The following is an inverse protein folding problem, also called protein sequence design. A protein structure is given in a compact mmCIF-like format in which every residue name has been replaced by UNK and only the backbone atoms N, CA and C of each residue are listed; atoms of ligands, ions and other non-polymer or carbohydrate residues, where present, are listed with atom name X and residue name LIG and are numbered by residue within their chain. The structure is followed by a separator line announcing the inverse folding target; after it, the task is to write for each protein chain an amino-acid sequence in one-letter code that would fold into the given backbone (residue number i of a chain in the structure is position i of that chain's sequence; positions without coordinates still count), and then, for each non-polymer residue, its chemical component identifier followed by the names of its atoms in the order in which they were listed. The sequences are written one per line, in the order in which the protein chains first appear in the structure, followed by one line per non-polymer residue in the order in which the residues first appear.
data_IF_279451344656
#
_entry.id   IF_279451344656
#
_cell.length_a   1.000
_cell.length_b   1.000
_cell.length_c   1.000
_cell.angle_alpha   90.00
_cell.angle_beta   90.00
_cell.angle_gamma   90.00
#
_symmetry.space_group_name_H-M   'P 1'
#
loop_
_entity.id
_entity.type
_entity.pdbx_description
1 polymer ?
#
# COMPACT_ATOMS: atom_id res chain seq x y z
N UNK A 1 12.51 -26.42 -4.19
CA UNK A 1 11.55 -25.77 -4.04
C UNK A 1 10.97 -25.81 -5.44
N UNK A 2 9.61 -25.68 -5.63
CA UNK A 2 9.05 -25.64 -6.72
C UNK A 2 8.95 -24.32 -7.54
N UNK A 3 8.52 -24.11 -8.95
CA UNK A 3 8.38 -22.74 -9.26
C UNK A 3 6.98 -22.09 -8.49
N UNK A 4 6.02 -22.80 -8.23
CA UNK A 4 5.44 -21.59 -7.78
C UNK A 4 5.97 -20.99 -6.38
N UNK A 5 6.62 -21.69 -5.19
CA UNK A 5 7.27 -21.30 -4.32
C UNK A 5 8.19 -20.65 -4.52
N UNK A 6 8.88 -20.40 -5.47
CA UNK A 6 10.31 -19.55 -5.71
C UNK A 6 9.42 -18.04 -6.61
N UNK A 7 8.39 -18.33 -6.99
CA UNK A 7 7.50 -16.94 -7.50
C UNK A 7 7.08 -16.27 -6.25
N UNK A 8 6.29 -16.58 -6.01
CA UNK A 8 5.82 -16.46 -4.46
C UNK A 8 6.72 -16.05 -3.14
N UNK A 9 8.12 -16.02 -3.00
CA UNK A 9 9.34 -16.26 -2.21
C UNK A 9 9.78 -14.70 -3.25
N UNK A 10 10.01 -14.84 -4.41
CA UNK A 10 10.31 -13.19 -5.25
C UNK A 10 9.54 -12.25 -4.96
N UNK A 11 8.12 -12.62 -5.01
CA UNK A 11 6.91 -11.81 -4.93
C UNK A 11 6.98 -11.16 -3.57
N UNK A 12 6.81 -11.98 -2.49
CA UNK A 12 7.00 -11.35 -1.02
C UNK A 12 7.82 -10.69 -0.93
N UNK A 13 9.51 -10.95 -1.46
CA UNK A 13 10.66 -10.23 -1.53
C UNK A 13 10.09 -8.66 -1.82
N UNK A 14 9.59 -8.54 -3.10
CA UNK A 14 9.06 -7.17 -3.83
C UNK A 14 8.58 -6.60 -3.46
N UNK A 15 7.08 -7.17 -2.43
CA UNK A 15 6.35 -6.08 -1.69
C UNK A 15 7.32 -5.81 -0.81
N UNK A 16 7.83 -6.72 -0.20
CA UNK A 16 9.14 -6.15 1.08
C UNK A 16 9.72 -4.74 0.78
N UNK A 17 10.23 -4.64 -0.50
CA UNK A 17 10.52 -3.87 -1.06
C UNK A 17 10.53 -2.66 -1.64
N UNK A 18 9.35 -2.76 -1.84
CA UNK A 18 8.47 -1.61 -2.31
C UNK A 18 7.51 -0.60 -0.94
N UNK A 19 7.08 -1.51 -0.10
CA UNK A 19 7.30 -0.83 1.30
C UNK A 19 8.10 0.03 1.89
N UNK A 20 9.51 -0.55 1.84
CA UNK A 20 10.87 0.27 2.17
C UNK A 20 11.23 1.48 1.58
N UNK A 21 10.77 0.82 0.08
CA UNK A 21 10.75 2.43 -0.51
C UNK A 21 9.74 3.45 -0.12
N UNK A 22 8.47 3.19 -0.28
CA UNK A 22 7.72 4.05 0.09
C UNK A 22 8.48 4.98 1.47
N UNK A 23 8.42 4.11 2.52
CA UNK A 23 8.77 4.70 3.77
C UNK A 23 10.20 5.82 3.49
N UNK A 24 10.54 5.27 2.46
CA UNK A 24 12.10 5.97 2.26
C UNK A 24 12.07 7.65 1.66
N UNK A 25 10.87 7.38 0.85
CA UNK A 25 10.54 8.09 -0.21
C UNK A 25 9.59 9.47 0.70
N UNK A 26 9.02 8.96 1.50
CA UNK A 26 7.95 9.53 2.36
C UNK A 26 8.87 10.47 3.68
N UNK A 27 10.04 9.62 4.25
CA UNK A 27 10.98 10.61 5.32
C UNK A 27 11.23 11.63 5.24
N UNK A 28 11.41 12.28 6.38
CA UNK A 28 12.23 13.80 6.63
C UNK A 28 11.70 14.53 6.01
N UNK A 29 10.35 14.80 5.80
CA UNK A 29 9.67 16.39 5.11
C UNK A 29 9.00 16.69 6.45
N UNK A 30 8.60 17.88 6.30
CA UNK A 30 8.12 18.72 7.50
C UNK A 30 6.79 18.56 6.96
N UNK A 31 5.72 18.54 7.70
CA UNK A 31 4.27 18.25 7.37
C UNK A 31 3.69 19.10 6.50
N UNK A 32 4.28 20.54 6.29
CA UNK A 32 3.36 21.48 5.21
C UNK A 32 4.14 20.79 3.91
N UNK A 33 4.96 20.27 3.91
CA UNK A 33 5.53 19.50 2.67
C UNK A 33 4.65 17.97 2.00
N UNK A 34 4.67 17.71 3.15
CA UNK A 34 3.39 16.01 3.14
C UNK A 34 2.09 16.31 3.06
N UNK A 35 1.65 17.08 3.28
CA UNK A 35 0.39 17.76 2.79
C UNK A 35 -0.04 18.87 1.55
N UNK A 36 1.39 19.10 0.77
CA UNK A 36 0.94 20.13 -0.03
C UNK A 36 0.37 18.80 -1.41
N UNK A 37 -0.26 19.27 -2.04
CA UNK A 37 -1.16 18.68 -3.38
C UNK A 37 -0.50 19.64 -4.30
N UNK A 38 -0.17 19.27 -5.53
CA UNK A 38 -0.19 19.69 -6.74
C UNK A 38 -1.01 20.57 -7.43
N UNK A 39 -2.55 20.05 -7.60
CA UNK A 39 -3.85 20.68 -7.92
C UNK A 39 -4.61 19.93 -6.85
N UNK A 40 -6.13 20.13 -7.23
CA UNK A 40 -6.91 20.01 -6.01
C UNK A 40 -7.92 18.58 -6.31
N UNK A 41 -7.97 17.76 -7.47
CA UNK A 41 -7.86 16.53 -7.97
C UNK A 41 -6.44 15.20 -7.94
N UNK A 42 -5.47 16.03 -7.55
CA UNK A 42 -4.41 15.47 -6.92
C UNK A 42 -4.01 15.04 -5.18
N UNK A 43 -3.21 14.03 -5.34
CA UNK A 43 -3.25 13.31 -3.99
C UNK A 43 -1.93 14.08 -3.53
N UNK A 44 -1.32 14.61 -1.96
CA UNK A 44 -0.77 14.38 -1.19
C UNK A 44 0.51 13.04 -0.60
N UNK A 45 1.61 13.19 -0.62
CA UNK A 45 2.40 12.02 -0.12
C UNK A 45 1.76 11.55 0.94
N UNK A 46 1.29 11.82 2.03
CA UNK A 46 0.55 12.09 2.97
C UNK A 46 -0.72 11.02 2.88
N UNK A 47 -1.67 11.29 1.55
CA UNK A 47 -2.81 10.83 1.01
C UNK A 47 -2.52 9.44 0.63
N UNK A 48 -1.73 9.59 -0.62
CA UNK A 48 -0.95 8.45 -0.91
C UNK A 48 -0.87 7.17 0.01
N UNK A 49 -0.19 7.50 1.32
CA UNK A 49 0.33 6.34 2.21
C UNK A 49 -0.84 5.99 3.16
N UNK A 50 -1.86 7.02 3.71
CA UNK A 50 -2.68 6.77 4.25
C UNK A 50 -3.63 5.85 2.95
N UNK A 51 -3.86 6.25 2.55
CA UNK A 51 -5.03 5.64 1.19
C UNK A 51 -4.14 3.82 1.40
N UNK A 52 -2.92 3.90 0.85
CA UNK A 52 -2.46 2.40 0.93
C UNK A 52 -3.08 1.30 2.23
N UNK A 53 -2.66 2.41 3.73
CA UNK A 53 -2.96 1.57 4.79
C UNK A 53 -4.43 1.28 5.00
N UNK A 54 -5.76 2.48 4.50
CA UNK A 54 -6.83 2.03 4.55
C UNK A 54 -7.31 0.97 3.33
N UNK A 55 -6.42 0.30 2.40
CA UNK A 55 -6.87 -0.65 1.37
C UNK A 55 -6.03 -1.92 2.28
N UNK A 56 -5.18 -1.73 2.61
CA UNK A 56 -4.40 -3.02 3.31
C UNK A 56 -5.30 -3.24 4.14
N UNK A 57 -5.71 -2.50 5.20
CA UNK A 57 -6.74 -2.77 6.42
C UNK A 57 -8.17 -3.10 5.69
N UNK A 58 -8.68 -2.64 5.42
CA UNK A 58 -10.05 -2.43 5.14
C UNK A 58 -10.62 -3.54 3.61
N UNK A 59 -9.40 -3.97 2.95
CA UNK A 59 -9.51 -4.86 1.45
C UNK A 59 -8.78 -5.90 1.15
N UNK A 60 -7.40 -5.71 1.32
CA UNK A 60 -6.22 -6.90 0.75
C UNK A 60 -5.98 -7.43 2.06
N UNK A 61 -5.86 -7.09 3.23
CA UNK A 61 -5.61 -8.05 4.15
C UNK A 61 -6.96 -9.31 4.61
N UNK A 62 -7.99 -8.82 4.94
CA UNK A 62 -9.36 -8.92 4.75
C UNK A 62 -9.60 -10.29 3.31
N UNK A 63 -9.35 -9.46 2.63
CA UNK A 63 -9.64 -10.55 1.32
C UNK A 63 -8.73 -11.13 1.24
N UNK A 64 -7.37 -11.25 1.37
CA UNK A 64 -6.22 -12.31 1.75
C UNK A 64 -6.58 -13.59 2.35
N UNK A 65 -7.16 -13.00 4.01
CA UNK A 65 -7.80 -13.89 5.03
C UNK A 65 -8.80 -15.11 4.56
N UNK A 66 -9.94 -14.46 3.77
CA UNK A 66 -10.88 -14.97 2.90
C UNK A 66 -10.55 -16.02 2.01
N UNK A 67 -9.55 -15.70 1.14
CA UNK A 67 -8.98 -16.64 0.09
C UNK A 67 -8.35 -18.14 0.87
N UNK A 68 -7.79 -17.57 1.69
CA UNK A 68 -6.68 -18.60 2.81
C UNK A 68 -7.38 -19.69 3.17
N UNK A 69 -8.36 -18.70 3.96
CA UNK A 69 -9.05 -19.34 5.55
C UNK A 69 -10.03 -19.99 5.09
N UNK A 70 -10.66 -21.31 5.59
CA UNK A 70 -11.96 -21.81 5.35
C UNK A 70 -13.00 -21.44 6.26
N UNK A 71 -13.93 -20.64 5.69
CA UNK A 71 -15.06 -19.92 6.94
C UNK A 71 -14.64 -18.93 6.94
N UNK A 72 -13.66 -18.05 6.46
CA UNK A 72 -13.87 -16.45 6.76
C UNK A 72 -15.01 -15.66 6.17
N UNK A 73 -15.54 -14.51 6.77
CA UNK A 73 -16.67 -14.17 6.42
C UNK A 73 -15.48 -12.90 5.01
N UNK A 74 -16.79 -12.93 4.10
CA UNK A 74 -16.21 -12.49 2.90
C UNK A 74 -16.37 -10.70 2.87
N UNK A 75 -14.99 -9.87 2.80
CA UNK A 75 -14.77 -8.85 2.87
C UNK A 75 -15.74 -7.55 2.50
N UNK A 76 -15.84 -6.22 3.22
CA UNK A 76 -17.07 -5.74 2.62
C UNK A 76 -16.63 -4.87 1.62
N UNK A 77 -17.84 -4.13 0.78
CA UNK A 77 -16.86 -3.22 -0.02
C UNK A 77 -16.42 -2.04 -0.26
N UNK A 78 -15.47 -1.41 -0.91
CA UNK A 78 -14.25 -0.47 -0.44
C UNK A 78 -15.06 1.10 -1.39
N UNK A 79 -15.18 1.79 -0.62
CA UNK A 79 -15.29 3.06 -1.04
C UNK A 79 -14.33 4.25 -0.70
N UNK A 80 -13.38 4.69 -2.00
CA UNK A 80 -12.40 5.87 -1.89
C UNK A 80 -12.95 7.19 -1.10
N UNK A 81 -14.17 7.21 -1.93
CA UNK A 81 -15.24 8.96 -1.47
C UNK A 81 -15.40 8.37 -0.12
N UNK A 82 -15.90 7.52 0.55
CA UNK A 82 -16.44 7.24 2.07
C UNK A 82 -15.15 7.54 2.98
N UNK A 83 -13.95 6.77 2.63
CA UNK A 83 -12.78 6.64 2.97
C UNK A 83 -11.81 8.23 3.10
N UNK A 84 -11.89 9.21 2.11
CA UNK A 84 -11.73 10.39 2.31
C UNK A 84 -12.71 11.33 2.97
N UNK A 85 -13.56 11.18 2.63
CA UNK A 85 -14.92 11.92 3.85
C UNK A 85 -15.02 11.55 5.14
N UNK A 86 -14.48 10.40 5.53
CA UNK A 86 -14.90 9.91 7.00
C UNK A 86 -13.99 9.41 7.31
N UNK A 87 -12.56 8.43 6.79
CA UNK A 87 -11.63 7.90 7.72
C UNK A 87 -10.64 8.73 7.72
N UNK A 88 -10.08 9.22 6.55
CA UNK A 88 -8.41 10.33 6.50
C UNK A 88 -8.49 10.99 7.10
N UNK A 89 -7.28 10.85 8.25
CA UNK A 89 -6.91 12.40 8.80
C UNK A 89 -5.46 12.51 8.91
N UNK A 90 -5.22 13.93 8.22
CA UNK A 90 -4.41 14.56 7.80
C UNK A 90 -3.41 15.02 9.25
N UNK A 91 -4.07 14.44 10.51
CA UNK A 91 -3.39 15.25 11.71
C UNK A 91 -2.27 13.83 12.12
N UNK A 92 -2.84 12.30 11.52
CA UNK A 92 -2.07 11.18 11.92
C UNK A 92 -0.46 11.12 11.25
N UNK A 93 0.46 11.13 12.03
CA UNK A 93 1.97 11.43 11.38
C UNK A 93 2.00 10.34 10.67
N UNK A 94 2.69 10.72 9.92
CA UNK A 94 3.16 9.80 8.76
C UNK A 94 4.70 9.00 9.03
N UNK A 95 5.00 8.95 10.05
CA UNK A 95 5.77 7.31 10.62
C UNK A 95 4.93 6.77 11.04
N UNK A 96 4.13 7.32 11.78
CA UNK A 96 2.87 5.96 12.48
C UNK A 96 2.17 5.44 11.07
N UNK A 97 1.82 5.86 10.05
CA UNK A 97 1.13 5.28 8.68
C UNK A 97 2.11 4.21 8.49
N UNK A 98 3.18 5.04 8.26
CA UNK A 98 4.71 3.85 7.60
C UNK A 98 4.38 2.54 8.74
N UNK A 99 4.33 2.60 10.16
CA UNK A 99 4.50 1.76 10.74
C UNK A 99 3.30 0.75 10.41
N UNK A 100 2.21 1.43 10.43
CA UNK A 100 0.72 0.95 10.35
C UNK A 100 0.88 -0.46 9.49
N UNK A 101 1.62 0.32 7.67
CA UNK A 101 1.51 -0.18 6.78
C UNK A 101 3.05 -1.64 7.01
N UNK A 102 4.26 -1.16 7.65
CA UNK A 102 5.04 -2.77 7.89
C UNK A 102 4.18 -3.55 8.66
N UNK A 103 3.51 -3.39 9.52
CA UNK A 103 2.68 -4.48 10.50
C UNK A 103 1.78 -4.80 9.70
N UNK A 104 0.89 -4.07 9.01
CA UNK A 104 -0.10 -5.09 7.74
C UNK A 104 0.55 -6.31 6.60
N UNK A 105 1.92 -5.41 6.59
CA UNK A 105 2.80 -6.94 5.53
C UNK A 105 2.97 -7.38 6.36
N UNK A 106 3.96 -7.54 7.78
CA UNK A 106 3.73 -8.87 8.16
C UNK A 106 2.91 -9.44 8.28
N UNK A 107 1.59 -9.14 8.80
CA UNK A 107 0.55 -10.06 8.67
C UNK A 107 -0.10 -11.01 7.62
N UNK A 108 0.38 -10.15 6.67
CA UNK A 108 0.36 -10.44 5.06
C UNK A 108 1.00 -11.64 5.18
N UNK A 109 2.33 -11.33 5.26
CA UNK A 109 3.26 -12.25 5.47
C UNK A 109 3.20 -13.63 5.76
N UNK A 110 2.79 -13.39 7.13
CA UNK A 110 2.37 -14.71 7.95
C UNK A 110 1.49 -15.25 7.34
N UNK A 111 0.53 -15.13 7.08
CA UNK A 111 -0.12 -15.62 5.90
C UNK A 111 0.09 -16.27 4.73
N UNK A 112 1.10 -15.80 3.53
CA UNK A 112 1.77 -16.44 2.87
C UNK A 112 2.88 -17.27 3.07
N UNK A 113 3.19 -17.30 4.10
CA UNK A 113 4.47 -18.29 4.41
C UNK A 113 3.90 -19.62 5.11
N UNK A 114 2.51 -20.14 5.52
CA UNK A 114 1.98 -20.83 5.76
C UNK A 114 1.02 -21.59 4.89
N UNK A 115 1.43 -20.99 3.73
CA UNK A 115 0.16 -21.61 2.57
C UNK A 115 1.43 -23.00 1.32
N UNK A 116 0.65 -23.73 1.57
CA UNK A 116 1.60 -24.54 0.34
C UNK A 116 1.12 -24.24 -0.89
N UNK A 117 1.86 -24.98 -2.30
CA UNK A 117 0.91 -24.44 -3.57
C UNK A 117 0.29 -24.47 -3.62
N UNK A 118 -0.75 -25.52 -3.55
CA UNK A 118 -2.42 -25.92 -3.53
C UNK A 118 -3.14 -24.92 -3.25
N UNK A 119 -2.62 -24.64 -2.07
CA UNK A 119 -3.62 -23.50 -0.70
C UNK A 119 -3.48 -22.13 -1.49
N UNK A 120 -2.40 -21.50 -2.11
CA UNK A 120 -1.62 -20.38 -2.87
C UNK A 120 -2.61 -20.08 -4.06
N UNK A 121 -2.81 -21.25 -5.18
CA UNK A 121 -3.38 -21.38 -6.29
C UNK A 121 -4.86 -21.75 -6.18
N UNK A 122 -5.12 -22.20 -5.01
CA UNK A 122 -6.79 -22.63 -4.72
C UNK A 122 -7.85 -21.20 -5.30
N UNK A 123 -8.42 -21.46 -6.48
CA UNK A 123 -9.63 -20.40 -6.74
C UNK A 123 -10.29 -20.31 -5.63
N UNK A 124 -10.59 -18.93 -5.26
CA UNK A 124 -11.81 -19.27 -4.40
C UNK A 124 -13.15 -18.25 -4.91
N UNK A 125 -14.27 -18.56 -5.27
CA UNK A 125 -15.18 -18.23 -6.62
C UNK A 125 -16.44 -18.02 -6.23
N UNK A 126 -16.60 -17.89 -4.62
CA UNK A 126 -17.87 -18.33 -3.93
C UNK A 126 -18.45 -16.31 -3.89
N UNK A 127 -17.78 -15.77 -4.04
CA UNK A 127 -18.10 -13.96 -3.76
C UNK A 127 -18.26 -13.02 -4.39
N UNK A 128 -18.63 -11.76 -3.99
CA UNK A 128 -19.27 -10.93 -5.26
C UNK A 128 -17.60 -10.31 -6.20
N UNK A 129 -16.41 -10.51 -5.03
CA UNK A 129 -15.24 -9.98 -5.39
C UNK A 129 -14.44 -10.64 -7.07
N UNK A 130 -15.45 -12.05 -7.20
CA UNK A 130 -14.83 -12.61 -8.45
C UNK A 130 -14.07 -13.82 -7.96
N UNK A 131 -13.39 -14.40 -8.77
CA UNK A 131 -12.93 -15.58 -9.38
C UNK A 131 -11.38 -15.40 -8.71
N UNK A 132 -10.78 -15.63 -7.93
CA UNK A 132 -9.07 -14.76 -7.23
C UNK A 132 -8.90 -16.15 -6.50
N UNK A 133 -7.27 -15.94 -6.08
CA UNK A 133 -6.79 -16.91 -5.65
C UNK A 133 -5.03 -16.04 -4.65
N UNK A 134 -4.44 -16.45 -3.81
CA UNK A 134 -3.62 -15.75 -2.74
C UNK A 134 -2.64 -15.11 -3.94
N UNK A 135 -2.25 -15.74 -4.78
CA UNK A 135 -1.84 -15.47 -5.61
C UNK A 135 -1.86 -13.89 -6.82
N UNK A 136 -3.13 -13.90 -7.02
CA UNK A 136 -3.40 -12.76 -7.19
C UNK A 136 -3.74 -12.06 -6.93
N UNK A 137 -3.95 -11.86 -5.39
CA UNK A 137 -4.30 -10.94 -4.33
C UNK A 137 -3.03 -10.36 -4.49
N UNK A 138 -1.80 -10.96 -4.20
CA UNK A 138 -0.47 -10.51 -3.87
C UNK A 138 0.09 -9.74 -4.94
N UNK A 139 -0.17 -10.47 -5.81
CA UNK A 139 0.14 -9.40 -7.55
C UNK A 139 -0.72 -7.95 -7.40
N UNK A 140 -1.93 -8.02 -7.20
CA UNK A 140 -2.91 -6.82 -6.97
C UNK A 140 -2.06 -5.77 -5.68
N UNK A 141 -1.85 -6.30 -4.77
CA UNK A 141 -1.02 -5.34 -3.71
C UNK A 141 -0.45 -5.42 -3.84
N UNK A 142 1.17 -5.43 -4.62
CA UNK A 142 2.32 -5.27 -5.11
C UNK A 142 2.18 -4.26 -6.40
N UNK A 143 0.94 -4.33 -7.53
CA UNK A 143 1.26 -3.38 -8.45
C UNK A 143 0.57 -2.01 -7.60
N UNK A 144 -0.99 -2.37 -6.39
CA UNK A 144 -1.29 -0.81 -6.06
C UNK A 144 -0.39 -0.16 -5.28
N UNK A 145 0.68 -0.89 -4.81
CA UNK A 145 1.78 -0.61 -3.71
C UNK A 145 2.58 0.45 -5.01
N UNK A 146 2.84 0.12 -5.92
CA UNK A 146 3.91 0.71 -7.26
C UNK A 146 3.70 1.92 -7.85
N UNK A 147 2.07 1.75 -8.04
CA UNK A 147 1.38 3.02 -8.49
C UNK A 147 1.35 4.05 -7.60
N UNK A 148 0.72 3.99 -6.01
CA UNK A 148 1.03 4.83 -5.26
C UNK A 148 2.45 5.62 -4.61
N UNK A 149 3.63 4.49 -4.90
CA UNK A 149 4.93 4.62 -5.15
C UNK A 149 5.41 5.82 -5.77
N UNK A 150 5.38 5.44 -7.29
CA UNK A 150 5.15 5.86 -8.02
C UNK A 150 4.64 7.81 -7.65
N UNK A 151 3.61 7.88 -7.36
CA UNK A 151 3.11 9.24 -7.26
C UNK A 151 3.87 9.87 -6.15
N UNK A 152 4.51 8.85 -4.80
CA UNK A 152 5.16 9.65 -3.59
C UNK A 152 6.32 10.35 -4.25
N UNK A 153 7.13 9.80 -5.10
CA UNK A 153 8.27 9.66 -5.75
C UNK A 153 8.47 11.32 -6.83
N UNK A 154 7.19 11.06 -7.61
CA UNK A 154 6.76 12.45 -8.11
C UNK A 154 6.84 13.63 -7.46
N UNK A 155 5.53 13.72 -6.37
CA UNK A 155 5.89 14.51 -5.65
C UNK A 155 6.92 14.77 -4.83
N UNK A 156 8.24 14.05 -4.44
CA UNK A 156 9.08 13.83 -3.44
C UNK A 156 10.02 14.86 -4.50
N UNK A 157 10.41 14.81 -5.91
CA UNK A 157 10.49 15.39 -6.99
C UNK A 157 10.22 16.99 -6.94
N UNK A 158 9.07 16.81 -7.36
CA UNK A 158 8.71 18.12 -7.22
C UNK A 158 9.19 19.00 -5.81
N UNK A 159 8.96 18.68 -4.77
CA UNK A 159 9.12 19.18 -3.01
C UNK A 159 10.57 19.84 -3.14
N UNK A 160 11.55 18.86 -3.78
CA UNK A 160 12.72 19.15 -3.90
C UNK A 160 13.25 20.27 -5.20
N UNK A 161 12.54 20.35 -6.04
CA UNK A 161 12.69 21.03 -7.27
C UNK A 161 12.36 22.75 -6.11
N UNK A 162 11.46 22.87 -5.63
CA UNK A 162 10.67 23.60 -5.09
C UNK A 162 11.93 24.36 -3.92
N UNK A 163 12.39 23.37 -3.20
CA UNK A 163 13.33 24.21 -2.33
C UNK A 163 14.77 24.26 -2.97
N UNK A 164 14.37 24.31 -3.64
CA UNK A 164 15.94 24.53 -5.13
C UNK A 164 15.60 26.13 -5.13
N UNK A 165 14.56 26.42 -5.77
CA UNK A 165 14.30 27.66 -6.27
C UNK A 165 13.99 28.99 -5.07
N UNK A 166 13.91 28.15 -4.19
CA UNK A 166 13.73 28.83 -2.73
C UNK A 166 15.19 29.10 -2.04
N UNK A 167 15.86 28.82 -2.40
CA UNK A 167 17.53 28.62 -1.76
C UNK A 167 18.27 29.42 -2.82
N UNK A 168 17.52 29.67 -4.23
CA UNK A 168 18.14 30.50 -4.77
C UNK A 168 17.91 32.14 -4.65
N UNK A 169 16.35 32.65 -4.65
CA UNK A 169 15.45 33.06 -4.06
C UNK A 169 16.18 33.71 -2.86
N UNK A 170 16.75 33.37 -1.77
CA UNK A 170 17.10 33.87 -0.57
C UNK A 170 18.62 34.09 -0.46
N UNK A 171 18.86 33.91 -1.82
CA UNK A 171 20.86 34.38 -1.62
C UNK A 171 21.06 35.29 -2.50
N UNK A 172 20.99 36.50 -1.82
CA UNK A 172 21.09 37.92 -2.13
C UNK A 172 21.62 38.54 -1.14
#
# INVERSE_FOLDING_TARGET
MSLTAEYRTQLMARLRATTADLAWAARDLPTDQLLWTPDADEWSIHEHVAHLVDMEERVYLPLLRWAAIPDMLEPVDYSRRVWLDERYDARVAIGDLVEQLNRLRDEEFDVFRELDDNAWLRVRDDGHWGPLNCQWIAEVVYRHSLDHLQGVMGLRGDVNLAALDRGVAGGV
#
